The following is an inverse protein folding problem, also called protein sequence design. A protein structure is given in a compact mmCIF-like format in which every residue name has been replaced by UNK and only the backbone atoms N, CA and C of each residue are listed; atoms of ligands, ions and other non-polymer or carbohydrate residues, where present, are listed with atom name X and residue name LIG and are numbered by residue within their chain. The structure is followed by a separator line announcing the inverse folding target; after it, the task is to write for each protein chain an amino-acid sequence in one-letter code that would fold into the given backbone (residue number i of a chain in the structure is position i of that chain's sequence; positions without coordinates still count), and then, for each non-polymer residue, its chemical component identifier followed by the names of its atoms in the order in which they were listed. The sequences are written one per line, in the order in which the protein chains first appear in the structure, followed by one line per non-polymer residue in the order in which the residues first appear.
data_IF_176844816832
#
_entry.id   IF_176844816832
#
_cell.length_a   1.000
_cell.length_b   1.000
_cell.length_c   1.000
_cell.angle_alpha   90.00
_cell.angle_beta   90.00
_cell.angle_gamma   90.00
#
_symmetry.space_group_name_H-M   'P 1'
#
loop_
_entity.id
_entity.type
_entity.pdbx_description
1 polymer ?
#
# COMPACT_ATOMS: atom_id res chain seq x y z
N UNK A 1 -8.72 -20.17 0.32
CA UNK A 1 -8.58 -19.27 -0.79
C UNK A 1 -8.39 -18.25 -0.50
N UNK A 2 -7.48 -17.20 -0.63
CA UNK A 2 -6.88 -15.99 -0.36
C UNK A 2 -7.86 -15.60 -2.00
N UNK A 3 -8.50 -14.14 -2.20
CA UNK A 3 -8.84 -13.65 -2.93
C UNK A 3 -7.77 -13.25 -3.66
N UNK A 4 -7.04 -13.94 -4.67
CA UNK A 4 -5.96 -13.64 -5.59
C UNK A 4 -6.24 -13.44 -7.02
N UNK A 5 -7.62 -12.99 -7.02
CA UNK A 5 -7.84 -12.51 -8.50
C UNK A 5 -8.35 -11.21 -8.07
N UNK A 6 -8.37 -10.40 -9.54
CA UNK A 6 -8.12 -9.16 -10.10
C UNK A 6 -7.21 -8.05 -10.00
N UNK A 7 -5.96 -8.31 -10.01
CA UNK A 7 -5.24 -7.36 -10.73
C UNK A 7 -4.76 -7.82 -11.74
N UNK A 8 -5.59 -7.64 -12.68
CA UNK A 8 -5.31 -8.02 -14.23
C UNK A 8 -3.92 -7.24 -14.69
N UNK A 9 -2.88 -7.12 -14.02
CA UNK A 9 -1.84 -6.61 -14.99
C UNK A 9 -0.49 -5.96 -14.12
N UNK A 10 -0.90 -6.09 -12.61
CA UNK A 10 0.20 -5.71 -12.17
C UNK A 10 0.87 -6.82 -11.23
N UNK A 11 1.85 -7.24 -11.52
CA UNK A 11 2.48 -8.41 -10.51
C UNK A 11 2.76 -8.47 -9.76
N UNK A 12 3.03 -7.10 -9.08
CA UNK A 12 3.38 -6.87 -7.31
C UNK A 12 2.71 -5.66 -7.08
N UNK A 13 1.44 -5.86 -6.44
CA UNK A 13 0.39 -4.90 -5.90
C UNK A 13 1.13 -5.22 -4.34
N UNK A 14 0.74 -3.81 -3.77
CA UNK A 14 0.92 -3.57 -2.53
C UNK A 14 0.97 -4.29 -1.53
N UNK A 15 -0.29 -5.32 -1.49
CA UNK A 15 -0.93 -6.71 -1.02
C UNK A 15 0.75 -7.66 -0.96
N UNK A 16 1.54 -8.05 -1.88
CA UNK A 16 2.53 -9.00 -2.40
C UNK A 16 3.53 -8.13 -1.57
N UNK A 17 4.01 -7.47 -1.83
CA UNK A 17 4.80 -5.98 -0.96
C UNK A 17 4.46 -6.13 0.23
N UNK A 18 3.67 -6.26 1.12
CA UNK A 18 2.92 -6.61 2.15
C UNK A 18 3.79 -8.03 2.89
N UNK A 19 3.11 -8.70 2.40
CA UNK A 19 3.30 -10.28 2.52
C UNK A 19 4.54 -10.71 2.31
N UNK A 20 5.73 -10.47 1.67
CA UNK A 20 6.83 -10.50 2.00
C UNK A 20 7.66 -10.02 2.48
N UNK A 21 7.28 -8.46 2.41
CA UNK A 21 8.14 -7.44 2.98
C UNK A 21 8.13 -7.23 4.48
N UNK A 22 6.83 -7.70 5.28
CA UNK A 22 7.03 -7.46 6.70
C UNK A 22 7.98 -8.02 7.34
N UNK A 23 8.56 -9.29 6.35
CA UNK A 23 9.66 -10.31 7.64
C UNK A 23 11.36 -9.05 7.24
N UNK A 24 11.38 -8.21 6.73
CA UNK A 24 12.24 -7.09 6.72
C UNK A 24 11.95 -6.26 7.99
N UNK A 25 11.02 -6.04 8.64
CA UNK A 25 10.68 -5.42 9.78
C UNK A 25 11.14 -5.97 11.15
N UNK A 26 12.19 -6.48 11.34
CA UNK A 26 12.78 -7.70 12.44
C UNK A 26 12.83 -7.36 13.96
N UNK A 27 11.90 -6.20 14.18
CA UNK A 27 11.03 -5.92 15.67
C UNK A 27 10.29 -7.53 16.51
N UNK A 28 10.90 -8.77 16.55
CA UNK A 28 10.18 -9.62 16.73
C UNK A 28 9.41 -9.53 17.81
N UNK A 29 9.24 -8.64 19.30
CA UNK A 29 8.31 -8.21 20.30
C UNK A 29 7.44 -7.79 19.74
N UNK A 30 6.86 -7.32 18.46
CA UNK A 30 6.06 -6.53 18.10
C UNK A 30 4.60 -7.29 17.68
N UNK A 31 3.70 -7.10 18.27
CA UNK A 31 2.11 -7.99 18.02
C UNK A 31 1.93 -7.80 16.06
N UNK A 32 1.43 -8.97 14.96
CA UNK A 32 1.55 -9.16 13.67
C UNK A 32 0.69 -7.67 13.90
N UNK A 33 -0.63 -6.80 14.31
CA UNK A 33 -1.58 -5.72 13.69
C UNK A 33 -0.30 -4.52 14.34
N UNK A 34 0.32 -4.66 15.13
CA UNK A 34 1.18 -3.06 15.42
C UNK A 34 2.35 -3.44 14.02
N UNK A 35 2.70 -4.70 13.73
CA UNK A 35 3.80 -4.11 12.38
C UNK A 35 3.08 -3.93 11.27
N UNK A 36 1.85 -4.81 10.47
CA UNK A 36 1.11 -4.49 10.07
C UNK A 36 0.79 -3.05 9.93
N UNK A 37 0.49 -2.34 11.10
CA UNK A 37 -0.22 -0.79 10.81
C UNK A 37 1.36 0.16 10.54
N UNK A 38 2.05 -0.40 10.65
CA UNK A 38 3.63 0.43 10.78
C UNK A 38 3.91 -0.11 9.50
N UNK A 39 3.89 -0.92 8.77
CA UNK A 39 4.24 -1.18 7.39
C UNK A 39 3.60 -0.49 6.49
N UNK A 40 1.84 -0.90 7.13
CA UNK A 40 1.01 0.10 5.69
C UNK A 40 1.03 1.51 5.69
N UNK A 41 0.83 2.16 7.04
CA UNK A 41 1.32 3.17 7.27
C UNK A 41 2.45 3.91 6.57
N UNK A 42 3.83 3.22 6.58
CA UNK A 42 5.35 3.74 5.75
C UNK A 42 5.14 3.58 4.19
N UNK A 43 4.32 2.71 4.22
CA UNK A 43 4.41 2.58 2.50
C UNK A 43 3.01 3.34 2.20
N UNK A 44 1.98 3.56 2.86
CA UNK A 44 0.78 5.11 2.51
C UNK A 44 1.80 6.46 2.60
N UNK A 45 2.95 6.63 3.31
CA UNK A 45 3.91 8.05 3.45
C UNK A 45 4.44 7.82 1.76
N UNK A 46 5.08 6.83 1.42
CA UNK A 46 6.16 6.56 0.64
C UNK A 46 5.50 6.89 -1.00
N UNK A 47 3.90 6.42 -0.80
CA UNK A 47 3.39 6.02 -2.14
C UNK A 47 2.50 7.28 -2.25
N UNK A 48 2.01 7.67 -1.39
CA UNK A 48 1.48 9.23 -1.20
C UNK A 48 1.98 10.13 -1.66
N UNK A 49 3.76 10.17 -1.13
CA UNK A 49 4.21 11.59 -1.41
C UNK A 49 4.38 11.22 -2.95
N UNK A 50 5.27 9.92 -3.56
CA UNK A 50 4.90 9.72 -4.97
C UNK A 50 3.64 10.30 -5.97
N UNK A 51 2.70 9.85 -5.40
CA UNK A 51 0.99 10.08 -6.01
C UNK A 51 0.84 11.57 -6.04
N UNK A 52 1.39 12.44 -4.77
CA UNK A 52 1.11 13.83 -4.53
C UNK A 52 1.64 14.21 -6.29
N UNK A 53 3.38 13.64 -6.10
CA UNK A 53 4.22 14.40 -7.14
C UNK A 53 3.88 14.27 -8.42
N UNK A 54 2.93 13.18 -8.47
CA UNK A 54 2.58 12.76 -9.80
C UNK A 54 1.29 14.02 -10.39
N UNK A 55 0.47 14.27 -9.22
CA UNK A 55 -1.01 14.86 -9.23
C UNK A 55 -0.91 15.91 -9.08
N UNK A 56 0.45 16.46 -8.74
CA UNK A 56 0.66 18.09 -9.15
C UNK A 56 1.42 18.42 -10.39
N UNK A 57 1.79 17.29 -11.05
CA UNK A 57 2.80 17.61 -12.09
C UNK A 57 1.44 17.32 -13.53
N UNK A 58 0.30 16.62 -13.41
CA UNK A 58 -0.47 16.04 -14.01
C UNK A 58 -1.58 17.61 -13.94
N UNK A 59 -1.94 17.51 -12.88
CA UNK A 59 -2.72 19.24 -12.64
C UNK A 59 -1.90 20.28 -13.30
N UNK A 60 -0.60 20.69 -13.34
CA UNK A 60 0.23 21.38 -14.37
C UNK A 60 -0.21 21.44 -15.47
N UNK A 61 0.27 20.16 -16.04
CA UNK A 61 0.11 20.23 -17.79
C UNK A 61 -0.75 19.50 -18.34
N UNK A 62 -2.13 18.87 -17.84
CA UNK A 62 -3.56 18.60 -18.51
C UNK A 62 -4.84 19.47 -18.29
N UNK A 63 -5.50 19.37 -18.92
CA UNK A 63 -6.51 20.00 -18.34
C UNK A 63 -7.77 19.33 -17.93
N UNK A 64 -7.22 18.25 -17.20
CA UNK A 64 -8.14 17.43 -16.63
C UNK A 64 -8.92 17.69 -15.27
N UNK A 65 -10.09 17.33 -14.77
CA UNK A 65 -10.52 17.88 -13.49
C UNK A 65 -9.57 18.03 -12.22
N UNK A 66 -8.98 18.83 -11.96
CA UNK A 66 -8.33 18.67 -10.56
C UNK A 66 -8.96 18.09 -9.85
N UNK A 67 -10.56 17.77 -9.16
CA UNK A 67 -11.04 16.87 -8.32
C UNK A 67 -10.87 15.66 -8.65
N UNK A 68 -10.90 15.23 -9.50
CA UNK A 68 -10.96 14.14 -10.59
C UNK A 68 -9.16 13.34 -10.16
N UNK A 69 -8.47 13.92 -10.29
CA UNK A 69 -6.69 14.02 -10.01
C UNK A 69 -6.52 13.72 -8.40
N UNK A 70 -7.09 14.74 -7.72
CA UNK A 70 -7.20 14.38 -6.28
C UNK A 70 -7.97 13.57 -5.33
N UNK A 71 -8.91 13.30 -6.20
CA UNK A 71 -9.25 12.38 -5.76
C UNK A 71 -9.15 10.41 -5.64
N UNK A 72 -8.21 10.52 -7.68
CA UNK A 72 -7.74 9.40 -7.55
C UNK A 72 -6.16 9.25 -6.64
N UNK A 73 -6.03 10.29 -6.20
CA UNK A 73 -4.12 10.41 -5.45
C UNK A 73 -4.50 9.98 -3.96
N UNK A 74 -5.97 10.11 -3.52
CA UNK A 74 -6.60 10.71 -2.29
C UNK A 74 -6.52 8.70 -2.14
N UNK A 75 -7.25 8.18 -3.30
CA UNK A 75 -7.89 6.70 -3.42
C UNK A 75 -6.79 5.70 -3.44
N UNK A 76 -5.52 5.86 -4.13
CA UNK A 76 -4.54 5.59 -4.43
C UNK A 76 -3.53 5.20 -3.37
N UNK A 77 -3.40 6.26 -2.49
CA UNK A 77 -2.88 6.66 -1.42
C UNK A 77 -3.12 5.53 -0.24
N UNK A 78 -4.15 5.41 0.11
CA UNK A 78 -5.48 4.87 0.75
C UNK A 78 -5.39 2.89 0.65
N UNK A 79 -5.29 2.84 -0.43
CA UNK A 79 -5.34 1.25 -1.43
C UNK A 79 -4.08 1.03 -0.71
N UNK A 80 -2.93 2.04 -1.32
CA UNK A 80 -1.61 1.72 -0.91
C UNK A 80 -1.38 0.93 0.38
N UNK A 81 -1.59 1.73 0.77
CA UNK A 81 -1.50 1.87 2.85
C UNK A 81 -1.83 0.51 2.98
N UNK A 82 -3.47 0.51 2.88
CA UNK A 82 -4.59 -0.82 3.44
C UNK A 82 -3.56 -1.88 2.80
N UNK A 83 -3.58 -2.29 1.50
CA UNK A 83 -3.36 -3.36 1.18
C UNK A 83 -1.90 -3.79 1.33
N UNK A 84 -0.92 -3.04 1.77
CA UNK A 84 -0.09 -3.60 2.14
C UNK A 84 0.20 -3.95 3.62
N UNK A 85 -0.80 -2.90 4.41
CA UNK A 85 -0.89 -3.24 5.92
C UNK A 85 -1.11 -4.74 5.94
N UNK A 86 -2.78 -5.11 4.98
CA UNK A 86 -3.13 -6.67 5.38
C UNK A 86 -2.56 -7.29 4.34
N UNK A 87 -1.68 -7.43 4.06
CA UNK A 87 -0.19 -8.11 3.41
C UNK A 87 0.20 -8.70 4.23
N UNK A 88 1.13 -7.42 5.23
CA UNK A 88 2.13 -7.77 6.37
C UNK A 88 1.25 -8.32 7.22
N UNK A 89 0.20 -8.07 7.86
CA UNK A 89 -0.44 -8.88 8.70
C UNK A 89 -0.72 -10.66 8.13
N UNK A 90 -1.24 -10.71 6.83
CA UNK A 90 -1.36 -12.10 6.54
C UNK A 90 -0.20 -13.11 6.68
N UNK A 91 0.58 -12.32 6.36
CA UNK A 91 2.25 -13.06 6.34
C UNK A 91 3.15 -12.47 7.92
N UNK A 92 2.53 -12.13 8.56
CA UNK A 92 2.99 -12.33 10.14
C UNK A 92 2.14 -13.71 10.71
N UNK A 93 1.13 -13.45 10.33
CA UNK A 93 0.10 -14.43 10.91
C UNK A 93 0.37 -16.10 10.28
N UNK A 94 0.68 -15.88 9.19
CA UNK A 94 1.77 -17.71 9.03
C UNK A 94 2.52 -17.70 9.15
N UNK A 95 3.64 -16.95 9.24
CA UNK A 95 5.14 -17.32 10.18
C UNK A 95 4.43 -18.14 12.01
N UNK A 96 3.39 -17.88 12.16
CA UNK A 96 3.11 -17.77 13.68
C UNK A 96 1.86 -19.09 13.78
N UNK A 97 1.45 -19.35 12.78
CA UNK A 97 0.18 -20.76 13.02
C UNK A 97 1.20 -21.83 12.26
#
# INVERSE_FOLDING_TARGET
LIPIVHFAGIPFGPFIGGYYGVSAASDSAASPVRKALAFGGWTGVLMGSAFVIAGVIVTSVTGVSPILIWLLVLVATFYYASMAGLGAWYGELKVRG
#
